data_IF_394973818385
#
_entry.id   IF_394973818385
#
_cell.length_a   1.000
_cell.length_b   1.000
_cell.length_c   1.000
_cell.angle_alpha   90.00
_cell.angle_beta   90.00
_cell.angle_gamma   90.00
#
_symmetry.space_group_name_H-M   'P 1'
#
loop_
_entity.id
_entity.type
_entity.pdbx_description
1 polymer ?
#
# COMPACT_ATOMS: atom_id res chain seq x y z
N UNK A 1 9.95 -5.21 -7.57
CA UNK A 1 8.77 -4.33 -8.37
C UNK A 1 9.10 -2.73 -8.26
N UNK A 2 8.90 -2.37 -9.56
CA UNK A 2 8.98 -0.72 -9.86
C UNK A 2 7.98 0.14 -10.00
N UNK A 3 6.99 -0.38 -10.45
CA UNK A 3 5.74 -0.21 -10.25
C UNK A 3 4.50 -1.14 -10.78
N UNK A 4 3.27 -0.56 -10.35
CA UNK A 4 2.46 -1.72 -10.09
C UNK A 4 0.99 -1.34 -10.49
N UNK A 5 0.84 -1.52 -12.33
CA UNK A 5 -0.38 -0.87 -13.06
C UNK A 5 -1.06 -1.53 -13.47
N UNK A 6 -0.42 -3.21 -13.80
CA UNK A 6 -0.75 -4.57 -14.10
C UNK A 6 -0.50 -5.55 -13.71
N UNK A 7 -1.48 -6.64 -13.85
CA UNK A 7 -0.79 -8.23 -13.19
C UNK A 7 0.18 -8.55 -13.80
N UNK A 8 0.81 -7.68 -14.57
CA UNK A 8 2.13 -8.56 -15.59
C UNK A 8 3.74 -7.72 -14.80
N UNK A 9 3.16 -7.16 -14.16
CA UNK A 9 4.22 -6.12 -13.64
C UNK A 9 4.24 -6.76 -11.73
N UNK A 10 3.87 -8.54 -11.71
CA UNK A 10 4.05 -9.09 -10.45
C UNK A 10 4.70 -10.56 -11.17
N UNK A 11 5.66 -10.83 -11.19
CA UNK A 11 6.52 -12.31 -11.23
C UNK A 11 5.71 -13.00 -11.04
N UNK A 12 5.25 -13.30 -9.67
CA UNK A 12 4.54 -14.31 -8.92
C UNK A 12 3.39 -13.40 -8.28
N UNK A 13 2.09 -13.61 -9.16
CA UNK A 13 1.03 -13.17 -8.48
C UNK A 13 0.62 -14.33 -7.28
N UNK A 14 0.79 -15.39 -7.39
CA UNK A 14 0.61 -16.59 -6.07
C UNK A 14 1.19 -15.94 -4.58
N UNK A 15 2.65 -16.23 -5.07
CA UNK A 15 3.46 -15.65 -4.17
C UNK A 15 3.45 -14.71 -3.48
N UNK A 16 2.32 -13.28 -4.00
CA UNK A 16 1.84 -11.73 -3.43
C UNK A 16 0.78 -12.23 -2.74
N UNK A 17 0.18 -13.10 -3.03
CA UNK A 17 -1.56 -13.12 -2.41
C UNK A 17 -1.07 -14.15 -1.06
N UNK A 18 -0.24 -14.93 -1.28
CA UNK A 18 0.04 -15.91 0.09
C UNK A 18 1.03 -14.71 1.26
N UNK A 19 1.62 -13.75 0.43
CA UNK A 19 2.31 -12.82 1.52
C UNK A 19 1.20 -11.97 2.12
N UNK A 20 0.16 -11.54 1.37
CA UNK A 20 -1.09 -10.52 1.49
C UNK A 20 -2.11 -11.08 2.65
N UNK A 21 -2.06 -12.62 3.25
CA UNK A 21 -2.60 -13.43 3.66
C UNK A 21 -2.27 -13.57 4.93
N UNK A 22 -0.79 -13.77 4.70
CA UNK A 22 -0.04 -13.69 6.27
C UNK A 22 0.21 -12.67 6.81
N UNK A 23 0.35 -11.65 6.34
CA UNK A 23 0.26 -9.81 6.57
C UNK A 23 -1.29 -9.48 7.59
N UNK A 24 -2.37 -10.42 6.99
CA UNK A 24 -3.57 -10.42 7.63
C UNK A 24 -3.94 -10.66 8.97
N UNK A 25 -2.53 -12.31 8.61
CA UNK A 25 -3.38 -13.02 9.70
C UNK A 25 -2.33 -12.58 11.23
N UNK A 26 -1.00 -11.89 11.31
CA UNK A 26 -0.09 -11.27 11.82
C UNK A 26 -0.03 -9.40 11.78
N UNK A 27 -1.64 -8.95 12.20
CA UNK A 27 -1.74 -7.79 12.44
C UNK A 27 -0.57 -6.48 12.77
N UNK A 28 0.13 -5.91 11.54
CA UNK A 28 1.15 -4.63 11.75
C UNK A 28 1.65 -4.36 12.60
N UNK A 29 1.83 -4.71 14.02
CA UNK A 29 2.67 -4.19 15.00
C UNK A 29 4.07 -3.70 14.81
N UNK A 30 4.58 -4.86 13.86
CA UNK A 30 6.21 -5.17 13.61
C UNK A 30 6.55 -4.26 11.86
N UNK A 31 5.53 -4.01 11.19
CA UNK A 31 5.10 -3.20 10.05
C UNK A 31 6.11 -1.13 9.99
N UNK A 32 5.77 -0.85 11.15
CA UNK A 32 5.98 0.39 11.20
C UNK A 32 7.28 1.42 10.60
N UNK A 33 8.43 0.42 10.64
CA UNK A 33 10.07 0.85 10.35
C UNK A 33 9.87 0.37 8.97
N UNK A 34 9.14 -0.09 7.90
CA UNK A 34 9.19 -0.49 6.49
C UNK A 34 8.94 0.25 5.60
N UNK A 35 8.63 1.43 6.44
CA UNK A 35 7.65 3.13 5.40
C UNK A 35 8.13 3.97 6.08
N UNK A 36 9.47 4.22 7.13
CA UNK A 36 9.71 5.04 7.67
C UNK A 36 10.71 6.05 6.93
N UNK A 37 10.45 7.29 6.91
CA UNK A 37 11.14 8.32 6.12
C UNK A 37 10.78 8.03 4.49
N UNK A 38 9.74 7.70 4.65
CA UNK A 38 8.89 7.54 2.83
C UNK A 38 7.65 8.05 2.71
N UNK A 39 7.74 8.80 1.31
CA UNK A 39 6.36 9.58 1.08
C UNK A 39 5.71 9.47 0.37
N UNK A 40 4.16 8.46 0.14
CA UNK A 40 3.34 8.71 -0.66
C UNK A 40 2.53 9.59 -0.86
N UNK A 41 2.69 10.28 -2.40
CA UNK A 41 1.55 10.93 -3.30
C UNK A 41 0.31 10.31 -3.76
N UNK A 42 -0.81 10.55 -3.59
CA UNK A 42 -1.75 10.26 -3.74
C UNK A 42 -3.04 11.23 -5.06
N UNK A 43 -2.39 10.88 -6.11
CA UNK A 43 -3.31 11.95 -7.13
C UNK A 43 -5.01 11.54 -7.36
N UNK A 44 -6.06 12.29 -7.08
CA UNK A 44 -7.36 11.88 -7.61
C UNK A 44 -7.78 12.45 -8.52
N UNK A 45 -7.71 12.16 -9.69
CA UNK A 45 -8.62 12.76 -11.14
C UNK A 45 -9.95 12.44 -11.16
N UNK A 46 -10.57 11.73 -10.37
CA UNK A 46 -11.77 11.13 -10.14
C UNK A 46 -12.04 10.96 -8.37
N UNK A 47 -13.04 11.82 -7.57
CA UNK A 47 -13.30 11.28 -5.61
C UNK A 47 -13.55 10.02 -5.87
N UNK A 48 -12.49 9.06 -5.13
CA UNK A 48 -12.78 7.59 -4.25
C UNK A 48 -12.56 7.74 -3.23
N UNK A 49 -13.82 7.41 -2.50
CA UNK A 49 -13.49 7.74 -1.38
C UNK A 49 -12.75 5.95 -0.83
N UNK A 50 -13.33 5.12 -1.01
CA UNK A 50 -12.98 4.04 -0.98
C UNK A 50 -11.09 3.59 -0.84
N UNK A 51 -10.90 4.15 -2.42
CA UNK A 51 -9.57 4.05 -2.66
C UNK A 51 -8.92 4.68 -1.24
N UNK A 52 -9.29 6.12 -1.91
CA UNK A 52 -8.35 6.73 -0.38
C UNK A 52 -8.35 6.90 0.79
N UNK A 53 -8.93 5.97 1.47
CA UNK A 53 -9.22 5.19 2.95
C UNK A 53 -8.20 4.39 3.22
N UNK A 54 -8.37 3.53 2.11
CA UNK A 54 -7.80 2.26 2.29
C UNK A 54 -6.42 2.42 1.84
N UNK A 55 -5.44 3.27 0.48
CA UNK A 55 -4.54 3.39 0.22
C UNK A 55 -3.88 3.94 1.93
N UNK A 56 -4.50 5.24 2.61
CA UNK A 56 -3.85 6.22 3.42
C UNK A 56 -3.84 5.41 4.48
N UNK A 57 -4.51 4.46 5.02
CA UNK A 57 -4.44 3.09 5.97
C UNK A 57 -3.32 2.28 5.72
N UNK A 58 -3.35 1.95 4.49
CA UNK A 58 -1.93 0.81 4.25
C UNK A 58 -0.51 1.74 4.40
N UNK A 59 -0.54 3.15 3.96
CA UNK A 59 0.89 3.99 3.83
C UNK A 59 1.08 4.22 5.46
N UNK A 60 0.27 4.53 6.36
CA UNK A 60 0.11 4.66 7.97
C UNK A 60 0.40 3.60 8.96
N UNK A 61 -0.13 2.49 8.44
CA UNK A 61 0.30 0.72 8.87
C UNK A 61 1.90 0.87 8.73
N UNK A 62 2.77 1.41 7.70
CA UNK A 62 3.83 1.04 7.33
C UNK A 62 4.81 2.16 7.60
N UNK A 63 4.20 3.30 8.42
CA UNK A 63 5.30 4.32 8.87
C UNK A 63 5.24 5.31 7.75
N UNK A 64 4.65 5.38 6.71
CA UNK A 64 4.88 6.58 5.66
C UNK A 64 4.47 8.13 5.94
N UNK A 65 4.81 8.76 5.33
CA UNK A 65 4.28 9.89 5.39
C UNK A 65 3.17 9.65 4.08
N UNK A 66 1.85 10.78 3.86
CA UNK A 66 1.02 10.94 3.33
C UNK A 66 0.37 12.36 2.64
N UNK A 67 0.70 12.36 1.42
CA UNK A 67 0.34 13.70 0.40
C UNK A 67 -0.74 13.17 -0.17
N UNK A 68 -2.04 13.85 0.03
CA UNK A 68 -2.92 13.50 -1.11
C UNK A 68 -3.00 15.06 -1.96
N UNK A 69 -3.60 14.51 -3.47
CA UNK A 69 -3.99 15.90 -4.14
C UNK A 69 -5.39 15.59 -5.02
N UNK A 70 -6.33 16.23 -5.04
CA UNK A 70 -7.82 16.20 -5.77
C UNK A 70 -7.70 17.25 -7.24
#
# INVERSE_FOLDING_TARGET
MKQFTSVNDVPNPKQLVESALALKRSPAGSLKGIGANKTIVMLFFNPSLRTRLSTEKAALTLGMSVIEYN
#
